data_IF_605061016740
#
_entry.id   IF_605061016740
#
_cell.length_a   1.000
_cell.length_b   1.000
_cell.length_c   1.000
_cell.angle_alpha   90.00
_cell.angle_beta   90.00
_cell.angle_gamma   90.00
#
_symmetry.space_group_name_H-M   'P 1'
#
loop_
_entity.id
_entity.type
_entity.pdbx_description
1 polymer ?
#
# COMPACT_ATOMS: atom_id res chain seq x y z
N UNK A 1 1.08 8.84 4.79
CA UNK A 1 0.36 8.28 6.45
C UNK A 1 -0.84 8.72 6.39
N UNK A 2 -1.57 9.53 6.74
CA UNK A 2 -2.70 9.97 7.51
C UNK A 2 -3.56 9.52 6.13
N UNK A 3 -3.54 10.10 5.03
CA UNK A 3 -4.35 9.37 3.98
C UNK A 3 -4.42 8.40 3.35
N UNK A 4 -3.15 7.72 3.82
CA UNK A 4 -3.23 6.15 3.22
C UNK A 4 -4.37 5.51 4.22
N UNK A 5 -4.17 5.84 5.66
CA UNK A 5 -5.20 5.05 6.30
C UNK A 5 -6.56 5.36 6.03
N UNK A 6 -6.74 6.51 5.44
CA UNK A 6 -7.95 7.13 5.59
C UNK A 6 -8.60 6.19 4.17
N UNK A 7 -7.89 5.90 3.29
CA UNK A 7 -8.34 5.74 2.05
C UNK A 7 -8.25 4.15 1.85
N UNK A 8 -7.91 3.16 2.83
CA UNK A 8 -7.52 2.29 3.16
C UNK A 8 -8.77 1.86 4.06
N UNK A 9 -9.59 2.53 4.42
CA UNK A 9 -10.71 2.52 5.21
C UNK A 9 -11.70 3.03 3.96
N UNK A 10 -11.70 4.11 3.28
CA UNK A 10 -13.13 4.55 2.49
C UNK A 10 -12.95 3.51 1.12
N UNK A 11 -11.69 2.26 0.63
CA UNK A 11 -11.95 1.80 -0.29
C UNK A 11 -13.43 0.67 -0.01
N UNK A 12 -13.43 0.39 1.14
CA UNK A 12 -14.31 -0.63 1.74
C UNK A 12 -15.55 -0.39 1.60
N UNK A 13 -16.17 1.29 1.82
CA UNK A 13 -17.40 1.88 1.63
C UNK A 13 -17.88 1.52 0.17
N UNK A 14 -19.39 1.20 0.13
CA UNK A 14 -19.81 1.13 -1.06
C UNK A 14 -19.66 1.76 -2.38
N UNK A 15 -19.67 2.34 -3.46
CA UNK A 15 -20.00 2.71 -4.44
C UNK A 15 -20.68 3.84 -4.24
N UNK A 16 -22.29 4.16 -3.71
CA UNK A 16 -22.70 5.21 -3.07
C UNK A 16 -22.30 6.00 -2.24
N UNK A 17 -21.47 5.26 -1.64
CA UNK A 17 -20.78 6.11 -0.82
C UNK A 17 -19.10 6.70 -0.94
N UNK A 18 -18.73 6.63 -2.23
CA UNK A 18 -17.31 6.77 -2.82
C UNK A 18 -16.24 5.76 -2.60
N UNK A 19 -16.78 4.47 -2.07
CA UNK A 19 -15.62 3.58 -2.06
C UNK A 19 -16.00 2.48 -3.50
N UNK A 20 -15.49 1.07 -3.22
CA UNK A 20 -15.73 -0.12 -3.99
C UNK A 20 -15.88 -1.56 -3.67
N UNK A 21 -16.58 -1.50 -2.33
CA UNK A 21 -16.87 -2.43 -1.82
C UNK A 21 -15.28 -3.34 -1.87
N UNK A 22 -14.19 -2.88 -1.71
CA UNK A 22 -12.80 -3.32 -1.83
C UNK A 22 -12.17 -3.35 -0.57
N UNK A 23 -10.91 -4.82 -0.47
CA UNK A 23 -9.84 -4.46 0.41
C UNK A 23 -8.71 -3.62 0.08
N UNK A 24 -8.00 -3.35 1.00
CA UNK A 24 -6.68 -2.67 0.67
C UNK A 24 -5.30 -3.91 1.17
N UNK A 25 -4.45 -3.39 0.41
CA UNK A 25 -3.33 -3.86 1.12
C UNK A 25 -2.30 -2.49 1.71
N UNK A 26 -1.13 -2.51 3.05
CA UNK A 26 -0.83 -1.18 3.21
C UNK A 26 0.39 -1.96 3.44
N UNK A 27 1.59 -1.37 2.70
CA UNK A 27 2.86 -2.01 2.60
C UNK A 27 3.62 -0.45 3.21
N UNK A 28 4.24 -0.89 4.39
CA UNK A 28 4.83 -0.11 5.49
C UNK A 28 6.25 0.12 5.58
N UNK A 29 6.91 0.86 5.38
CA UNK A 29 7.97 1.10 5.47
C UNK A 29 9.13 2.08 6.55
N UNK A 30 8.62 2.39 6.83
CA UNK A 30 8.81 3.34 8.16
C UNK A 30 8.47 3.45 9.74
N UNK A 31 7.20 2.30 10.09
CA UNK A 31 6.29 1.47 10.97
C UNK A 31 5.47 3.33 11.43
N UNK A 32 4.99 3.89 10.83
CA UNK A 32 3.76 4.72 10.54
C UNK A 32 2.47 4.43 10.75
N UNK A 33 1.43 2.86 10.58
CA UNK A 33 0.46 2.59 10.45
C UNK A 33 0.40 2.48 11.94
N UNK A 34 -0.90 3.03 12.06
CA UNK A 34 -1.61 2.97 13.31
C UNK A 34 -3.02 2.13 13.28
N UNK A 35 -3.06 0.94 13.88
CA UNK A 35 -4.32 0.43 13.88
C UNK A 35 -5.62 1.32 14.37
N UNK A 36 -5.09 2.30 15.69
CA UNK A 36 -6.04 3.10 16.57
C UNK A 36 -6.53 4.52 14.99
N UNK A 37 -5.94 4.41 14.14
CA UNK A 37 -6.53 5.03 13.15
C UNK A 37 -7.68 4.86 12.45
N UNK A 38 -6.99 3.47 11.87
CA UNK A 38 -8.23 2.59 11.43
C UNK A 38 -9.30 2.50 11.85
N UNK A 39 -9.59 2.52 13.27
CA UNK A 39 -10.85 2.45 13.94
C UNK A 39 -11.33 3.47 14.41
N UNK A 40 -10.98 4.72 14.40
CA UNK A 40 -11.44 6.12 14.59
C UNK A 40 -11.86 6.43 13.39
N UNK A 41 -11.39 5.96 12.09
CA UNK A 41 -11.89 6.44 10.93
C UNK A 41 -12.89 5.06 10.26
N UNK A 42 -12.84 4.10 11.18
CA UNK A 42 -13.76 3.29 10.50
C UNK A 42 -15.52 3.79 11.05
N UNK A 43 -15.27 4.09 12.87
CA UNK A 43 -16.12 4.62 13.43
C UNK A 43 -16.80 5.63 12.61
N UNK A 44 -16.14 6.30 12.28
CA UNK A 44 -16.90 8.10 11.90
C UNK A 44 -17.46 7.88 10.48
N UNK A 45 -17.47 6.40 9.83
CA UNK A 45 -17.63 6.19 8.79
C UNK A 45 -18.84 5.30 8.64
N UNK A 46 -19.47 4.71 9.92
CA UNK A 46 -20.40 3.67 10.77
C UNK A 46 -20.04 2.58 10.46
N UNK A 47 -18.44 2.18 10.04
CA UNK A 47 -17.82 0.16 9.54
C UNK A 47 -17.83 -0.16 10.97
N UNK A 48 -17.75 -1.47 11.17
CA UNK A 48 -17.56 -1.92 11.83
C UNK A 48 -15.87 -2.13 12.35
N UNK A 49 -14.95 -1.87 13.48
CA UNK A 49 -13.88 -1.73 13.32
C UNK A 49 -13.05 -2.92 13.50
N UNK A 50 -13.24 -4.21 13.49
CA UNK A 50 -12.87 -5.45 13.25
C UNK A 50 -12.74 -5.89 11.95
N UNK A 51 -14.02 -5.73 11.35
CA UNK A 51 -14.44 -5.72 9.83
C UNK A 51 -13.35 -4.73 9.00
N UNK A 52 -13.33 -3.44 9.43
CA UNK A 52 -12.33 -2.54 8.78
C UNK A 52 -11.24 -3.23 8.58
N UNK A 53 -10.92 -3.85 9.98
CA UNK A 53 -9.19 -4.01 9.72
C UNK A 53 -8.91 -5.55 9.07
N UNK A 54 -9.60 -5.92 9.34
CA UNK A 54 -9.50 -7.73 8.86
C UNK A 54 -9.51 -7.88 6.91
N UNK A 55 -10.31 -5.89 6.61
CA UNK A 55 -10.09 -6.31 5.27
C UNK A 55 -8.81 -5.42 4.55
N UNK A 56 -7.87 -5.23 5.43
CA UNK A 56 -6.47 -4.34 5.10
C UNK A 56 -5.87 -5.40 6.09
N UNK A 57 -4.70 -5.38 4.43
CA UNK A 57 -3.82 -6.53 4.46
C UNK A 57 -2.53 -5.98 4.88
N UNK A 58 -1.78 -5.90 5.73
CA UNK A 58 -0.74 -5.25 6.37
C UNK A 58 0.59 -5.65 6.19
N UNK A 59 1.86 -5.34 5.72
CA UNK A 59 3.36 -5.56 5.68
C UNK A 59 3.88 -4.56 5.74
N UNK A 60 5.36 -5.00 6.63
CA UNK A 60 6.06 -4.65 7.27
C UNK A 60 7.21 -4.66 5.91
N UNK A 61 7.76 -3.54 4.76
CA UNK A 61 8.97 -3.85 4.35
C UNK A 61 10.09 -3.20 5.21
N UNK A 62 11.21 -4.06 5.44
CA UNK A 62 12.28 -3.40 6.39
C UNK A 62 13.72 -3.71 5.54
N UNK A 63 13.61 -3.50 4.37
CA UNK A 63 14.73 -2.95 3.02
C UNK A 63 13.89 -2.92 1.99
N UNK A 64 14.71 -2.26 1.36
CA UNK A 64 14.33 -2.30 -0.19
C UNK A 64 14.33 -3.03 -1.20
N UNK A 65 15.12 -3.99 -0.34
CA UNK A 65 15.06 -5.68 -1.68
C UNK A 65 13.78 -6.25 -1.16
N UNK A 66 13.08 -6.31 0.30
CA UNK A 66 12.13 -6.68 0.48
C UNK A 66 10.86 -5.95 0.31
N UNK A 67 11.25 -4.55 0.02
CA UNK A 67 9.63 -3.85 -0.25
C UNK A 67 9.47 -4.25 -1.85
N UNK A 68 10.66 -4.44 -2.81
CA UNK A 68 10.45 -4.72 -4.51
C UNK A 68 9.81 -6.10 -4.27
N UNK A 69 10.50 -7.20 -3.30
CA UNK A 69 9.62 -8.71 -3.14
C UNK A 69 8.65 -8.41 -3.03
N UNK A 70 7.90 -8.33 -1.73
CA UNK A 70 6.12 -7.52 -1.30
C UNK A 70 5.65 -7.63 -2.45
N UNK A 71 6.02 -6.07 -3.53
CA UNK A 71 5.00 -6.38 -4.68
C UNK A 71 5.49 -7.54 -5.69
N UNK A 72 6.47 -8.16 -5.76
CA UNK A 72 6.44 -9.34 -6.79
C UNK A 72 5.48 -10.57 -6.47
N UNK A 73 5.31 -10.70 -4.88
CA UNK A 73 4.48 -11.35 -4.29
C UNK A 73 2.94 -11.20 -4.53
N UNK A 74 2.94 -9.76 -4.55
CA UNK A 74 1.47 -9.11 -4.75
C UNK A 74 0.79 -9.43 -5.93
N UNK A 75 1.27 -9.64 -6.63
CA UNK A 75 0.48 -10.27 -8.37
C UNK A 75 -0.03 -11.29 -7.76
N UNK A 76 0.37 -12.18 -6.68
CA UNK A 76 -0.31 -13.77 -6.63
C UNK A 76 -1.64 -13.41 -5.17
N UNK A 77 -1.56 -12.63 -4.48
CA UNK A 77 -2.53 -12.47 -3.23
C UNK A 77 -3.35 -11.87 -3.91
N UNK A 78 -3.30 -10.87 -5.01
CA UNK A 78 -4.14 -10.13 -5.57
C UNK A 78 -5.05 -11.07 -6.58
N UNK A 79 -4.52 -11.92 -7.34
CA UNK A 79 -5.13 -13.04 -8.34
C UNK A 79 -5.77 -13.93 -7.42
N UNK A 80 -5.55 -13.98 -6.09
CA UNK A 80 -6.50 -15.16 -5.14
C UNK A 80 -7.44 -14.67 -4.24
N UNK A 81 -6.88 -12.71 -4.22
CA UNK A 81 -8.09 -11.82 -4.29
C UNK A 81 -8.51 -10.94 -4.76
N UNK A 82 -9.09 -11.08 -5.74
CA UNK A 82 -10.09 -10.13 -6.39
C UNK A 82 -10.49 -8.96 -5.81
N UNK A 83 -11.09 -9.02 -4.48
CA UNK A 83 -11.41 -7.92 -4.01
C UNK A 83 -10.88 -6.73 -3.59
N UNK A 84 -9.17 -7.07 -3.72
CA UNK A 84 -8.56 -5.98 -3.08
C UNK A 84 -8.43 -5.20 -4.45
N UNK A 85 -9.10 -4.09 -3.99
CA UNK A 85 -8.66 -2.61 -5.22
C UNK A 85 -8.00 -1.45 -4.57
N UNK A 86 -7.06 -1.20 -3.68
CA UNK A 86 -6.18 -0.40 -3.46
C UNK A 86 -4.69 -1.02 -2.90
N UNK A 87 -3.91 -0.58 -3.35
CA UNK A 87 -2.52 -0.94 -2.92
C UNK A 87 -1.54 0.18 -2.23
N UNK A 88 -1.32 0.45 -1.24
CA UNK A 88 -0.64 1.70 -0.57
C UNK A 88 0.78 1.21 -0.54
N UNK A 89 2.05 1.83 -0.61
CA UNK A 89 3.17 1.83 -0.03
C UNK A 89 3.84 3.29 0.67
N UNK A 90 3.58 3.19 2.05
CA UNK A 90 3.67 4.49 3.28
C UNK A 90 5.33 3.99 3.41
N UNK A 91 6.17 4.78 3.72
CA UNK A 91 6.99 5.58 1.89
C UNK A 91 8.01 5.08 1.10
N UNK A 92 7.40 5.28 -0.09
CA UNK A 92 8.04 4.42 -1.25
C UNK A 92 9.63 4.62 -1.26
N UNK A 93 10.25 5.44 -0.78
CA UNK A 93 11.53 6.16 -1.07
C UNK A 93 12.31 6.36 -0.15
N UNK A 94 11.70 5.62 1.11
CA UNK A 94 12.66 5.55 2.61
C UNK A 94 13.99 4.77 2.43
N UNK A 95 13.61 3.19 2.25
CA UNK A 95 14.79 2.17 2.16
C UNK A 95 15.88 2.65 1.09
N UNK A 96 15.01 3.13 -0.05
CA UNK A 96 16.02 3.55 -0.94
C UNK A 96 16.98 4.59 -0.94
N UNK A 97 16.43 5.91 -0.25
CA UNK A 97 17.49 6.67 0.37
C UNK A 97 18.31 6.31 1.52
N UNK A 98 17.96 5.31 2.26
CA UNK A 98 18.94 4.94 3.39
C UNK A 98 19.76 3.91 2.78
N UNK A 99 19.22 3.19 1.65
CA UNK A 99 20.61 2.33 1.51
C UNK A 99 21.14 2.78 0.57
N UNK A 100 20.89 3.75 -0.19
CA UNK A 100 21.97 4.51 -1.66
C UNK A 100 21.76 6.15 -1.24
N UNK A 101 22.81 6.50 0.10
CA UNK A 101 23.04 7.81 -0.01
C UNK A 101 24.22 8.51 -0.86
N UNK A 102 23.97 9.90 -0.63
CA UNK A 102 24.58 10.79 -1.55
C UNK A 102 24.76 10.83 -2.70
N UNK A 103 25.40 11.47 -3.75
CA UNK A 103 25.38 11.56 -5.26
C UNK A 103 25.95 10.42 -6.02
N UNK A 104 26.62 10.31 -5.32
CA UNK A 104 27.18 9.28 -6.12
C UNK A 104 26.54 7.76 -6.18
N UNK A 105 25.63 7.54 -5.47
CA UNK A 105 24.80 6.88 -5.52
C UNK A 105 23.18 7.05 -6.64
N UNK A 106 22.97 7.73 -6.62
CA UNK A 106 21.99 8.89 -7.25
C UNK A 106 21.65 7.76 -8.79
N UNK A 107 22.23 7.75 -9.42
CA UNK A 107 21.94 6.71 -10.80
C UNK A 107 21.45 5.30 -10.12
N UNK A 108 22.22 4.74 -9.04
CA UNK A 108 21.92 3.15 -8.70
C UNK A 108 20.37 3.15 -8.23
N UNK A 109 20.01 4.20 -7.63
CA UNK A 109 19.08 4.70 -6.88
C UNK A 109 17.85 4.75 -7.62
N UNK A 110 17.98 5.94 -8.74
CA UNK A 110 16.98 5.81 -9.90
C UNK A 110 16.59 4.74 -10.51
N UNK A 111 17.59 3.83 -11.10
CA UNK A 111 17.60 2.76 -11.51
C UNK A 111 16.58 1.63 -10.62
N UNK A 112 17.12 1.53 -9.40
CA UNK A 112 16.23 0.42 -8.66
C UNK A 112 14.87 1.08 -8.38
N UNK A 113 14.65 2.16 -7.85
CA UNK A 113 13.52 2.87 -7.85
C UNK A 113 13.14 3.01 -8.79
N UNK A 114 12.84 3.20 -10.27
CA UNK A 114 12.19 3.14 -11.35
C UNK A 114 11.72 2.09 -11.95
N UNK A 115 12.70 0.86 -11.09
CA UNK A 115 12.06 -0.69 -11.64
C UNK A 115 10.51 -0.97 -10.69
N UNK A 116 10.98 -0.36 -9.52
CA UNK A 116 9.99 -0.67 -8.06
C UNK A 116 8.57 -0.07 -8.45
N UNK A 117 8.75 1.13 -9.41
CA UNK A 117 7.61 2.19 -9.57
C UNK A 117 6.99 1.34 -10.88
N UNK A 118 7.72 0.99 -11.86
CA UNK A 118 6.87 0.24 -13.02
C UNK A 118 6.61 -1.16 -12.71
N UNK A 119 6.86 -1.17 -11.69
CA UNK A 119 5.87 -3.03 -10.67
C UNK A 119 4.64 -2.69 -10.54
N UNK A 120 4.72 -1.45 -9.43
CA UNK A 120 3.33 -0.86 -9.39
C UNK A 120 2.50 -0.30 -10.23
N UNK A 121 2.84 0.25 -11.12
CA UNK A 121 2.12 0.82 -12.16
C UNK A 121 1.26 -0.42 -13.15
N UNK A 122 2.70 -1.10 -13.53
CA UNK A 122 1.90 -2.72 -14.24
C UNK A 122 0.78 -3.64 -13.32
N UNK A 123 1.02 -3.44 -11.75
CA UNK A 123 0.01 -3.86 -10.80
C UNK A 123 -0.99 -2.88 -10.85
N UNK A 124 -1.16 -2.12 -11.00
CA UNK A 124 -2.32 -1.05 -11.31
C UNK A 124 -3.30 -1.36 -11.94
N UNK A 125 -2.47 -1.71 -13.46
CA UNK A 125 -3.26 -1.38 -15.16
C UNK A 125 -3.59 -2.65 -15.15
N UNK A 126 -3.12 -3.95 -14.93
CA UNK A 126 -3.26 -5.06 -15.18
C UNK A 126 -4.42 -5.98 -14.26
N UNK A 127 -4.76 -5.46 -13.28
CA UNK A 127 -5.68 -5.74 -12.04
C UNK A 127 -6.68 -4.63 -11.82
N UNK A 128 -6.80 -3.67 -12.38
CA UNK A 128 -7.27 -2.41 -12.08
C UNK A 128 -7.52 -2.40 -10.57
N UNK A 129 -6.63 -1.85 -10.28
CA UNK A 129 -6.04 -1.41 -8.64
C UNK A 129 -5.88 -0.01 -8.67
N UNK A 130 -6.20 0.60 -7.38
CA UNK A 130 -5.12 1.75 -7.15
C UNK A 130 -4.24 1.66 -6.34
N UNK A 131 -3.44 2.39 -6.91
CA UNK A 131 -2.26 2.37 -6.53
C UNK A 131 -1.85 3.61 -5.56
N UNK A 132 -0.56 3.53 -4.42
CA UNK A 132 -0.89 5.18 -3.63
C UNK A 132 0.74 4.78 -3.11
N UNK A 133 1.62 5.88 -2.88
CA UNK A 133 3.05 5.85 -2.80
C UNK A 133 3.26 6.92 -2.10
#
# INVERSE_FOLDING_TARGET
TQLCHQLSVNVQLPPEKGGLNGKAVYIDTEGTFRWERIEAMAKAVGLDPDTAMNNIYYMRAINSDHQMAIVEDLQELITKEPAIKLVIVDSVTSHFRAEFPGRENLAVRQQKLNKHLHQLVRLAEMYDIATII
#
